data_IF_268290955467
#
_entry.id   IF_268290955467
#
_cell.length_a   1.000
_cell.length_b   1.000
_cell.length_c   1.000
_cell.angle_alpha   90.00
_cell.angle_beta   90.00
_cell.angle_gamma   90.00
#
_symmetry.space_group_name_H-M   'P 1'
#
loop_
_entity.id
_entity.type
_entity.pdbx_description
1 polymer ?
#
# COMPACT_ATOMS: atom_id res chain seq x y z
N UNK A 1 69.71 -2.07 -2.80
CA UNK A 1 68.81 -2.55 -1.55
C UNK A 1 67.53 -1.51 -1.36
N UNK A 2 66.27 -2.26 -2.66
CA UNK A 2 65.34 -1.98 -2.27
C UNK A 2 64.16 -2.34 -3.57
N UNK A 3 63.67 -3.98 -2.75
CA UNK A 3 62.85 -4.38 -3.68
C UNK A 3 62.01 -5.39 -2.49
N UNK A 4 61.54 -4.79 -1.87
CA UNK A 4 60.49 -5.24 -0.62
C UNK A 4 59.06 -4.85 -0.16
N UNK A 5 58.59 -3.64 -1.52
CA UNK A 5 57.16 -3.38 -1.17
C UNK A 5 56.35 -3.43 -1.74
N UNK A 6 55.73 -4.24 -2.52
CA UNK A 6 54.82 -4.57 -3.90
C UNK A 6 54.30 -5.96 -3.99
N UNK A 7 54.06 -6.24 -2.78
CA UNK A 7 53.41 -7.80 -2.82
C UNK A 7 52.14 -8.23 -1.33
N UNK A 8 51.37 -7.03 -0.78
CA UNK A 8 50.53 -7.09 0.10
C UNK A 8 49.42 -6.84 -0.35
N UNK A 9 48.72 -6.50 -1.31
CA UNK A 9 47.90 -5.45 -1.93
C UNK A 9 46.63 -6.79 -3.28
N UNK A 10 47.51 -8.15 -2.51
CA UNK A 10 46.05 -8.81 -3.37
C UNK A 10 45.29 -10.25 -2.71
N UNK A 11 45.21 -9.71 -1.38
CA UNK A 11 44.59 -10.58 -0.82
C UNK A 11 43.09 -10.53 -0.86
N UNK A 12 42.30 -11.08 -1.42
CA UNK A 12 41.27 -11.78 -0.88
C UNK A 12 39.99 -10.77 -1.31
N UNK A 13 39.55 -10.35 -2.25
CA UNK A 13 38.07 -10.07 -2.68
C UNK A 13 37.55 -11.24 -2.97
N UNK A 14 37.44 -12.11 -1.97
CA UNK A 14 36.77 -13.09 -2.05
C UNK A 14 35.13 -12.39 -1.65
N UNK A 15 34.67 -12.44 -2.60
CA UNK A 15 33.16 -12.32 -2.91
C UNK A 15 32.68 -12.88 -2.10
N UNK A 16 32.30 -12.69 -1.13
CA UNK A 16 31.74 -13.75 -0.24
C UNK A 16 30.24 -14.28 -0.38
N UNK A 17 30.11 -15.56 -1.06
CA UNK A 17 28.96 -16.02 -2.06
C UNK A 17 27.54 -15.34 -0.97
N UNK A 18 27.39 -15.65 0.32
CA UNK A 18 26.39 -15.35 1.30
C UNK A 18 25.84 -13.59 1.35
N UNK A 19 26.96 -12.56 1.09
CA UNK A 19 26.32 -11.04 0.64
C UNK A 19 25.92 -11.29 -0.44
N UNK A 20 26.28 -11.48 -1.82
CA UNK A 20 26.00 -11.62 -2.76
C UNK A 20 24.53 -12.30 -3.13
N UNK A 21 24.72 -13.19 -2.88
CA UNK A 21 23.10 -13.68 -2.12
C UNK A 21 21.75 -12.96 -1.91
N UNK A 22 22.19 -12.52 -0.76
CA UNK A 22 21.19 -11.66 0.17
C UNK A 22 21.16 -10.33 -0.51
N UNK A 23 22.13 -10.01 -1.52
CA UNK A 23 21.66 -8.63 -2.02
C UNK A 23 21.29 -8.81 -3.11
N UNK A 24 20.92 -10.05 -3.93
CA UNK A 24 21.07 -10.61 -5.37
C UNK A 24 19.27 -10.61 -4.60
N UNK A 25 18.68 -11.28 -3.81
CA UNK A 25 17.30 -11.58 -3.15
C UNK A 25 16.43 -10.47 -3.81
N UNK A 26 16.98 -9.15 -3.46
CA UNK A 26 15.88 -7.98 -3.46
C UNK A 26 15.47 -8.33 -5.35
N UNK A 27 16.42 -8.48 -6.31
CA UNK A 27 15.77 -8.41 -7.41
C UNK A 27 14.83 -9.50 -7.96
N UNK A 28 14.30 -10.56 -7.07
CA UNK A 28 13.37 -11.11 -6.93
C UNK A 28 12.11 -10.53 -6.75
N UNK A 29 12.14 -9.04 -6.16
CA UNK A 29 10.93 -8.75 -5.61
C UNK A 29 10.68 -8.00 -7.18
N UNK A 30 11.67 -7.69 -8.33
CA UNK A 30 10.94 -6.85 -9.59
C UNK A 30 9.89 -7.38 -10.14
N UNK A 31 9.82 -8.83 -10.15
CA UNK A 31 9.08 -9.35 -11.03
C UNK A 31 7.68 -9.29 -10.25
N UNK A 32 7.60 -9.44 -8.86
CA UNK A 32 6.07 -8.98 -8.11
C UNK A 32 5.73 -7.60 -8.44
N UNK A 33 6.53 -6.71 -8.63
CA UNK A 33 6.02 -5.36 -8.52
C UNK A 33 6.05 -5.22 -10.34
N UNK A 34 6.26 -5.87 -11.23
CA UNK A 34 5.64 -5.85 -12.40
C UNK A 34 4.47 -6.63 -12.80
N UNK A 35 4.21 -7.63 -11.90
CA UNK A 35 2.52 -8.10 -12.15
C UNK A 35 1.60 -7.60 -11.43
N UNK A 36 2.05 -6.35 -9.89
CA UNK A 36 1.63 -5.70 -9.18
C UNK A 36 0.86 -4.77 -10.48
N UNK A 37 1.79 -4.08 -11.21
CA UNK A 37 1.42 -3.25 -12.29
C UNK A 37 0.67 -4.00 -13.57
N UNK A 38 0.69 -4.88 -13.84
CA UNK A 38 -0.38 -5.58 -14.58
C UNK A 38 -2.18 -5.57 -13.95
N UNK A 39 -1.61 -5.71 -12.08
CA UNK A 39 -3.13 -5.93 -12.06
C UNK A 39 -3.40 -4.47 -11.70
N UNK A 40 -3.28 -4.01 -11.65
CA UNK A 40 -3.38 -2.28 -12.10
C UNK A 40 -4.10 -1.83 -13.04
N UNK A 41 -3.53 -2.33 -14.68
CA UNK A 41 -3.88 -2.35 -15.96
C UNK A 41 -5.17 -3.05 -16.09
N UNK A 42 -5.41 -4.66 -14.88
CA UNK A 42 -6.77 -4.73 -14.97
C UNK A 42 -7.86 -4.36 -14.19
N UNK A 43 -7.33 -3.51 -13.06
CA UNK A 43 -8.25 -2.72 -12.01
C UNK A 43 -8.45 -1.37 -13.26
N UNK A 44 -8.13 -0.99 -13.94
CA UNK A 44 -8.33 0.07 -15.12
C UNK A 44 -9.16 -0.13 -15.99
N UNK A 45 -8.90 -1.32 -16.57
CA UNK A 45 -10.14 -2.10 -17.57
C UNK A 45 -11.70 -2.17 -16.73
N UNK A 46 -11.93 -2.73 -15.80
CA UNK A 46 -12.64 -3.25 -14.61
C UNK A 46 -13.35 -1.74 -14.38
N UNK A 47 -12.56 -0.96 -13.92
CA UNK A 47 -13.05 0.81 -13.57
C UNK A 47 -14.33 1.00 -14.80
N UNK A 48 -13.38 1.16 -16.40
CA UNK A 48 -13.67 1.57 -17.69
C UNK A 48 -15.21 0.40 -17.63
N UNK A 49 -14.89 -0.60 -17.80
CA UNK A 49 -16.32 -1.28 -18.17
C UNK A 49 -17.59 -1.31 -17.30
N UNK A 50 -17.12 -1.19 -16.06
CA UNK A 50 -18.67 -0.35 -14.72
C UNK A 50 -18.81 0.86 -15.20
N UNK A 51 -18.26 1.61 -15.61
CA UNK A 51 -18.56 3.28 -15.18
C UNK A 51 -19.44 3.21 -16.92
N UNK A 52 -18.94 2.23 -18.10
CA UNK A 52 -19.33 2.85 -18.87
C UNK A 52 -21.03 1.63 -19.00
N UNK A 53 -21.15 0.81 -18.41
CA UNK A 53 -22.25 -0.15 -18.00
C UNK A 53 -23.07 1.18 -17.31
N UNK A 54 -22.49 1.89 -16.38
CA UNK A 54 -23.38 2.91 -15.34
C UNK A 54 -23.63 3.74 -16.69
N UNK A 55 -23.19 4.43 -17.60
CA UNK A 55 -23.54 5.65 -18.67
C UNK A 55 -24.32 4.90 -19.31
N UNK A 56 -24.49 3.62 -19.89
CA UNK A 56 -26.07 3.46 -20.61
C UNK A 56 -27.09 2.49 -20.02
N UNK A 57 -26.66 2.27 -18.99
CA UNK A 57 -28.27 2.12 -18.45
C UNK A 57 -28.60 3.30 -16.85
N UNK A 58 -28.15 4.04 -17.08
CA UNK A 58 -28.43 5.94 -16.52
C UNK A 58 -30.04 5.67 -15.87
N UNK A 59 -30.42 5.58 -16.84
CA UNK A 59 -32.09 5.59 -17.53
C UNK A 59 -33.17 4.26 -16.45
N UNK A 60 -32.73 3.55 -16.53
CA UNK A 60 -33.25 1.94 -16.11
C UNK A 60 -32.64 1.89 -14.53
N UNK A 61 -31.81 2.44 -14.42
CA UNK A 61 -31.00 2.16 -12.63
C UNK A 61 -32.54 2.54 -11.63
N UNK A 62 -32.44 2.44 -10.68
CA UNK A 62 -32.95 3.41 -9.40
C UNK A 62 -31.29 3.84 -8.76
N UNK A 63 -32.10 4.68 -8.39
CA UNK A 63 -30.72 5.69 -7.25
C UNK A 63 -29.95 5.18 -6.65
N UNK A 64 -30.74 3.78 -5.71
CA UNK A 64 -30.18 3.05 -4.87
C UNK A 64 -28.97 1.87 -5.37
N UNK A 65 -29.45 1.48 -7.04
CA UNK A 65 -28.48 1.04 -8.01
C UNK A 65 -27.43 1.67 -8.35
N UNK A 66 -27.65 3.07 -8.94
CA UNK A 66 -26.82 4.04 -9.22
C UNK A 66 -25.58 4.39 -7.66
N UNK A 67 -25.80 4.16 -6.77
CA UNK A 67 -24.94 4.32 -5.90
C UNK A 67 -23.95 3.33 -5.16
N UNK A 68 -24.45 2.18 -5.18
CA UNK A 68 -23.77 0.58 -5.52
C UNK A 68 -22.67 0.65 -6.47
N UNK A 69 -23.12 1.40 -7.52
CA UNK A 69 -22.47 1.29 -8.90
C UNK A 69 -21.34 2.11 -8.74
N UNK A 70 -21.66 3.41 -8.44
CA UNK A 70 -20.76 4.27 -7.74
C UNK A 70 -19.72 4.27 -6.86
N UNK A 71 -19.94 3.59 -5.64
CA UNK A 71 -19.45 2.63 -4.65
C UNK A 71 -18.54 1.99 -5.09
N UNK A 72 -18.77 1.14 -5.86
CA UNK A 72 -17.82 -0.01 -6.63
C UNK A 72 -17.00 0.82 -7.10
N UNK A 73 -16.92 1.64 -8.02
CA UNK A 73 -16.43 2.64 -8.81
C UNK A 73 -15.25 3.45 -7.92
N UNK A 74 -15.53 4.16 -6.65
CA UNK A 74 -14.73 4.07 -5.57
C UNK A 74 -13.69 3.35 -5.52
N UNK A 75 -14.24 1.99 -4.98
CA UNK A 75 -13.70 0.89 -4.28
C UNK A 75 -12.44 0.15 -5.23
N UNK A 76 -12.77 0.42 -6.34
CA UNK A 76 -11.31 0.05 -7.93
C UNK A 76 -10.61 1.36 -7.42
N UNK A 77 -10.96 2.32 -7.34
CA UNK A 77 -10.18 4.04 -7.08
C UNK A 77 -9.30 3.77 -5.82
N UNK A 78 -9.89 3.05 -4.94
CA UNK A 78 -9.06 2.97 -3.95
C UNK A 78 -7.66 1.98 -3.91
N UNK A 79 -8.30 0.27 -3.68
CA UNK A 79 -7.34 -0.14 -4.58
C UNK A 79 -6.75 0.12 -5.40
N UNK A 80 -6.78 0.80 -6.33
CA UNK A 80 -6.29 1.60 -7.29
C UNK A 80 -4.79 2.12 -6.39
N UNK A 81 -4.85 3.22 -6.10
CA UNK A 81 -4.15 3.62 -4.90
C UNK A 81 -3.32 2.64 -4.23
N UNK A 82 -3.95 2.09 -3.49
CA UNK A 82 -3.12 1.57 -2.80
C UNK A 82 -2.10 0.35 -3.41
N UNK A 83 -2.50 0.06 -4.55
CA UNK A 83 -1.62 -0.69 -5.43
C UNK A 83 -0.14 0.10 -5.89
N UNK A 84 -0.67 1.42 -6.81
CA UNK A 84 0.53 2.22 -6.69
C UNK A 84 1.42 2.60 -5.85
N UNK A 85 0.77 2.53 -4.50
CA UNK A 85 1.53 3.12 -3.20
C UNK A 85 2.39 1.86 -2.92
N UNK A 86 2.19 0.72 -2.99
CA UNK A 86 2.81 -0.39 -2.77
C UNK A 86 3.63 -0.61 -3.56
N UNK A 87 3.52 -0.13 -4.95
CA UNK A 87 4.36 -0.58 -6.27
C UNK A 87 5.55 0.62 -6.03
N UNK A 88 5.42 1.67 -5.78
CA UNK A 88 6.51 2.88 -5.78
C UNK A 88 6.81 3.04 -4.50
N UNK A 89 6.32 2.82 -3.24
CA UNK A 89 6.83 2.64 -2.06
C UNK A 89 8.09 1.75 -1.91
N UNK A 90 7.60 0.51 -2.08
CA UNK A 90 7.76 -0.77 -1.78
C UNK A 90 9.39 -0.84 -2.81
N UNK A 91 9.48 -0.48 -3.81
CA UNK A 91 10.28 -0.12 -4.32
C UNK A 91 11.79 0.39 -4.42
N UNK A 92 10.69 1.63 -3.76
CA UNK A 92 12.04 2.49 -3.21
C UNK A 92 12.73 2.11 -2.25
N UNK A 93 12.11 1.33 -1.30
CA UNK A 93 12.65 0.95 0.03
C UNK A 93 12.62 -0.24 -0.19
N UNK A 94 12.76 -1.33 -0.38
CA UNK A 94 13.41 -2.08 -0.71
C UNK A 94 14.25 -2.43 -1.92
N UNK A 95 13.88 -2.04 -2.98
CA UNK A 95 14.73 -2.54 -4.06
C UNK A 95 15.93 -1.25 -4.44
N UNK A 96 15.21 -0.79 -4.73
CA UNK A 96 16.51 1.01 -5.03
C UNK A 96 15.70 2.17 -5.03
N UNK A 97 16.61 2.86 -4.60
CA UNK A 97 16.43 4.45 -4.87
C UNK A 97 16.27 4.98 -6.10
N UNK A 98 15.20 5.34 -6.16
CA UNK A 98 14.52 5.83 -7.40
C UNK A 98 15.43 7.74 -7.50
N UNK A 99 16.54 7.92 -8.27
CA UNK A 99 16.93 8.83 -8.35
C UNK A 99 16.12 10.19 -9.09
N UNK A 100 14.41 10.07 -8.33
CA UNK A 100 13.15 10.67 -9.17
C UNK A 100 13.70 12.23 -9.08
N UNK A 101 14.75 12.84 -7.81
CA UNK A 101 14.57 14.40 -7.37
C UNK A 101 14.84 14.86 -8.37
N UNK A 102 14.19 16.02 -8.57
CA UNK A 102 13.93 16.78 -9.57
C UNK A 102 12.92 16.37 -10.80
N UNK A 103 12.62 15.15 -10.53
CA UNK A 103 12.12 15.17 -12.13
C UNK A 103 9.95 15.95 -11.76
N UNK A 104 9.75 16.18 -12.72
CA UNK A 104 8.29 17.05 -12.88
C UNK A 104 6.88 16.48 -12.28
N UNK A 105 7.05 15.16 -12.31
CA UNK A 105 6.03 13.85 -11.94
C UNK A 105 6.03 13.49 -10.52
N UNK A 106 7.22 13.99 -10.15
CA UNK A 106 7.74 12.88 -8.30
C UNK A 106 6.36 13.55 -7.66
N UNK A 107 6.18 12.68 -7.25
CA UNK A 107 4.98 12.80 -5.75
C UNK A 107 5.47 13.51 -4.92
N UNK A 108 5.20 14.19 -3.71
CA UNK A 108 5.48 15.28 -3.09
C UNK A 108 6.02 14.43 -1.83
N UNK A 109 4.86 13.36 -1.86
CA UNK A 109 4.95 12.17 -0.73
C UNK A 109 6.23 11.45 -1.26
N UNK A 110 7.06 10.95 -2.02
CA UNK A 110 7.73 10.49 -2.20
C UNK A 110 9.24 10.78 -1.88
N UNK A 111 9.36 11.84 -1.70
CA UNK A 111 10.50 12.83 -1.23
C UNK A 111 11.00 12.48 0.36
N UNK A 112 9.77 11.80 0.90
CA UNK A 112 10.37 11.52 2.32
C UNK A 112 9.56 9.96 2.56
N UNK A 113 10.03 9.16 1.78
CA UNK A 113 9.37 7.84 2.02
C UNK A 113 10.43 6.87 3.07
N UNK A 114 9.81 6.95 4.79
CA UNK A 114 10.17 6.32 5.39
C UNK A 114 9.40 4.98 5.17
N UNK A 115 10.11 4.12 5.93
CA UNK A 115 9.22 2.63 5.66
C UNK A 115 8.23 2.57 6.86
N UNK A 116 8.44 3.86 7.66
CA UNK A 116 7.17 3.97 8.82
C UNK A 116 5.84 4.71 8.10
N UNK A 117 6.19 6.03 7.67
CA UNK A 117 5.20 6.46 6.62
C UNK A 117 4.66 5.42 5.81
N UNK A 118 4.98 4.84 4.99
CA UNK A 118 4.83 3.90 3.91
C UNK A 118 3.11 2.85 4.78
N UNK A 119 4.01 2.36 5.81
CA UNK A 119 3.35 1.24 6.95
C UNK A 119 1.86 2.16 7.19
N UNK A 120 2.11 3.25 7.95
CA UNK A 120 0.80 4.49 8.56
C UNK A 120 -0.15 4.91 6.85
N UNK A 121 0.82 4.91 5.89
CA UNK A 121 -0.30 4.96 5.16
C UNK A 121 -1.17 3.80 4.36
N UNK A 122 -0.61 2.95 4.38
CA UNK A 122 -0.83 1.25 3.51
C UNK A 122 -2.30 0.97 4.76
N UNK A 123 -2.08 1.63 6.17
CA UNK A 123 -3.13 1.21 7.46
C UNK A 123 -4.06 1.62 6.87
N UNK A 124 -4.11 3.51 7.13
CA UNK A 124 -5.24 4.13 6.22
C UNK A 124 -5.84 4.11 5.39
N UNK A 125 -5.51 3.51 3.63
CA UNK A 125 -5.70 2.85 2.86
C UNK A 125 -7.08 1.79 3.31
N UNK A 126 -6.13 0.96 4.22
CA UNK A 126 -7.06 -0.71 4.09
C UNK A 126 -8.21 -0.19 4.95
N UNK A 127 -8.10 1.05 5.92
CA UNK A 127 -9.01 1.20 6.75
C UNK A 127 -10.13 2.00 5.97
N UNK A 128 -10.07 2.88 4.69
CA UNK A 128 -10.82 3.35 3.74
C UNK A 128 -11.42 2.44 3.09
N UNK A 129 -10.93 1.33 2.21
CA UNK A 129 -11.71 0.30 1.45
C UNK A 129 -12.10 -0.69 2.98
N UNK A 130 -12.21 -0.75 3.86
CA UNK A 130 -12.84 -1.41 4.78
C UNK A 130 -14.13 -0.48 4.90
N UNK A 131 -14.38 0.62 5.36
CA UNK A 131 -15.26 1.87 5.40
C UNK A 131 -16.34 1.53 4.01
N UNK A 132 -15.97 1.67 3.05
CA UNK A 132 -16.33 1.78 1.98
C UNK A 132 -17.35 0.11 1.91
N UNK A 133 -16.72 -0.76 2.05
CA UNK A 133 -17.04 -2.31 2.19
C UNK A 133 -18.32 -2.42 3.24
N UNK A 134 -18.10 -1.47 4.28
CA UNK A 134 -19.12 -1.82 5.12
C UNK A 134 -20.49 -0.77 5.46
N UNK A 135 -20.07 0.28 4.76
CA UNK A 135 -20.94 0.97 4.10
C UNK A 135 -22.16 0.92 3.15
N UNK A 136 -21.37 0.04 1.94
CA UNK A 136 -22.16 -0.93 0.44
C UNK A 136 -22.99 -2.21 1.47
N UNK A 137 -22.75 -2.90 2.21
CA UNK A 137 -23.59 -3.81 3.39
C UNK A 137 -24.23 -2.82 4.14
N UNK A 138 -24.25 -1.89 4.65
CA UNK A 138 -25.19 -1.29 4.86
C UNK A 138 -26.78 -0.94 4.05
N UNK A 139 -26.11 0.22 3.38
CA UNK A 139 -27.04 0.30 2.15
C UNK A 139 -27.88 -1.06 1.48
N UNK A 140 -27.13 -2.51 1.23
CA UNK A 140 -27.73 -3.45 0.43
C UNK A 140 -28.54 -4.08 2.16
N UNK A 141 -28.26 -4.32 3.30
CA UNK A 141 -28.59 -4.31 4.24
C UNK A 141 -30.07 -3.97 4.65
N UNK A 142 -30.64 -3.03 3.78
CA UNK A 142 -31.41 -2.45 3.99
C UNK A 142 -33.12 -3.49 3.60
N UNK A 143 -32.68 -4.49 3.01
CA UNK A 143 -33.14 -5.33 1.87
C UNK A 143 -32.97 -6.49 3.08
N UNK A 144 -32.89 -6.55 4.25
CA UNK A 144 -32.36 -7.90 5.68
C UNK A 144 -33.75 -8.43 5.27
N UNK A 145 -34.03 -9.50 5.26
CA UNK A 145 -35.24 -10.22 5.69
C UNK A 145 -36.17 -10.69 4.34
N UNK A 146 -35.87 -10.04 2.87
CA UNK A 146 -36.40 -10.05 1.85
C UNK A 146 -35.76 -11.78 1.15
N UNK A 147 -36.40 -12.65 0.15
CA UNK A 147 -35.96 -13.71 -0.66
C UNK A 147 -34.57 -13.92 -1.39
N UNK A 148 -33.94 -12.02 -0.89
CA UNK A 148 -32.65 -12.22 -1.98
C UNK A 148 -31.94 -11.31 -1.03
N UNK A 149 -32.17 -11.71 0.33
CA UNK A 149 -30.98 -11.54 1.33
C UNK A 149 -29.47 -11.72 1.22
N UNK A 150 -28.35 -10.71 0.45
CA UNK A 150 -27.35 -11.38 0.50
C UNK A 150 -26.43 -11.54 1.30
N UNK A 151 -26.90 -10.76 2.58
CA UNK A 151 -26.30 -10.69 3.81
C UNK A 151 -27.33 -11.26 4.92
N UNK A 152 -26.10 -11.77 6.01
CA UNK A 152 -26.61 -12.06 7.32
C UNK A 152 -26.77 -11.11 8.63
N UNK A 153 -27.51 -11.21 9.50
CA UNK A 153 -27.01 -10.57 10.77
C UNK A 153 -25.62 -10.96 10.84
N UNK A 154 -25.57 -11.94 11.39
CA UNK A 154 -24.13 -12.64 11.60
C UNK A 154 -22.90 -11.93 11.10
N UNK A 155 -23.17 -12.20 9.56
CA UNK A 155 -21.90 -11.66 8.58
C UNK A 155 -21.67 -10.17 8.46
N UNK A 156 -22.93 -9.36 8.92
CA UNK A 156 -22.95 -7.69 9.44
C UNK A 156 -21.83 -7.38 10.30
N UNK A 157 -22.41 -8.14 11.51
CA UNK A 157 -21.10 -7.91 12.94
C UNK A 157 -20.31 -8.33 12.72
N UNK A 158 -19.77 -9.48 11.95
CA UNK A 158 -18.40 -10.07 11.79
C UNK A 158 -17.58 -8.68 10.76
N UNK A 159 -18.20 -8.34 9.96
CA UNK A 159 -17.17 -7.14 9.25
C UNK A 159 -17.13 -5.92 10.08
N UNK A 160 -18.52 -6.20 10.85
CA UNK A 160 -17.71 -4.50 11.80
C UNK A 160 -16.79 -4.67 12.96
N UNK A 161 -16.66 -5.93 13.37
CA UNK A 161 -15.60 -6.43 14.42
C UNK A 161 -14.44 -6.26 13.59
N UNK A 162 -14.24 -7.13 11.87
CA UNK A 162 -12.60 -6.96 11.38
C UNK A 162 -12.71 -5.33 10.94
N UNK A 163 -13.40 -4.60 10.96
CA UNK A 163 -13.43 -2.80 10.63
C UNK A 163 -13.03 -2.57 11.72
N UNK A 164 -13.48 -2.51 13.03
CA UNK A 164 -12.75 -2.31 14.53
C UNK A 164 -11.57 -2.43 14.97
N UNK A 165 -11.14 -4.02 14.45
CA UNK A 165 -9.71 -4.62 14.54
C UNK A 165 -8.92 -3.81 13.51
N UNK A 166 -9.16 -3.09 12.54
CA UNK A 166 -8.16 -2.65 11.27
C UNK A 166 -7.93 -1.41 12.09
N UNK A 167 -8.79 -0.66 12.42
CA UNK A 167 -8.61 0.56 13.12
C UNK A 167 -7.83 0.62 14.64
N UNK A 168 -8.27 -0.08 15.39
CA UNK A 168 -7.56 0.00 16.50
C UNK A 168 -6.03 -0.73 16.03
N UNK A 169 -5.43 -1.93 14.73
CA UNK A 169 -4.23 -2.30 14.28
C UNK A 169 -3.63 -1.00 14.09
N UNK A 170 -4.01 -0.01 13.46
CA UNK A 170 -3.81 1.21 12.25
C UNK A 170 -3.35 2.34 13.78
N UNK A 171 -4.09 2.47 14.79
CA UNK A 171 -3.55 3.04 15.62
C UNK A 171 -2.06 2.59 16.69
N UNK A 172 -2.30 1.44 17.01
CA UNK A 172 -1.07 0.83 17.36
C UNK A 172 -0.13 0.94 16.41
N UNK A 173 -0.11 1.12 15.47
CA UNK A 173 0.94 1.01 14.48
C UNK A 173 1.29 3.07 14.60
N UNK A 174 0.32 3.65 14.39
CA UNK A 174 0.98 4.76 14.56
C UNK A 174 0.97 5.64 16.24
N UNK A 175 0.91 4.72 17.00
CA UNK A 175 1.39 5.08 18.32
C UNK A 175 2.99 4.58 18.52
N UNK A 176 2.83 3.36 18.04
CA UNK A 176 4.59 2.68 17.98
C UNK A 176 4.95 3.46 17.24
N UNK A 177 5.04 4.10 15.96
CA UNK A 177 5.67 5.15 15.38
C UNK A 177 6.11 5.93 15.90
N UNK A 178 4.94 6.93 16.61
CA UNK A 178 5.09 8.27 17.41
C UNK A 178 6.29 7.42 18.80
N UNK A 179 6.21 6.12 18.91
CA UNK A 179 6.90 6.21 20.26
C UNK A 179 8.67 6.20 19.67
N UNK A 180 8.80 5.91 18.79
CA UNK A 180 9.94 5.39 18.18
C UNK A 180 10.63 6.71 17.89
N UNK A 181 10.26 7.53 17.46
CA UNK A 181 10.28 8.69 17.23
C UNK A 181 11.05 9.91 18.31
N UNK A 182 11.86 9.27 19.24
CA UNK A 182 12.44 9.78 20.43
C UNK A 182 13.28 10.91 19.96
N UNK A 183 12.91 12.43 20.22
CA UNK A 183 13.34 13.35 19.65
C UNK A 183 15.26 13.43 19.99
N UNK A 184 15.68 13.54 19.57
CA UNK A 184 17.38 13.24 19.06
C UNK A 184 17.73 14.84 19.98
N UNK A 185 16.92 15.56 20.21
CA UNK A 185 17.25 16.60 20.85
C UNK A 185 17.74 16.55 22.41
N UNK A 186 18.07 15.69 23.34
CA UNK A 186 18.18 15.34 24.59
C UNK A 186 20.09 14.57 24.60
N UNK A 187 20.59 14.74 23.44
CA UNK A 187 22.08 14.37 23.38
C UNK A 187 23.06 15.00 23.42
N UNK A 188 22.46 16.40 23.25
CA UNK A 188 23.24 17.65 22.61
C UNK A 188 23.42 18.78 23.69
N UNK A 189 22.82 18.06 25.28
CA UNK A 189 23.21 19.16 26.82
C UNK A 189 24.10 18.78 27.33
N UNK A 190 25.42 17.54 27.29
CA UNK A 190 26.49 16.88 28.00
C UNK A 190 27.41 17.26 27.24
N UNK A 191 27.81 18.58 26.42
CA UNK A 191 28.91 18.25 25.98
C UNK A 191 29.56 20.22 25.84
N UNK A 192 29.02 20.75 26.77
CA UNK A 192 29.54 22.01 27.37
C UNK A 192 30.16 21.92 28.50
#
# INVERSE_FOLDING_TARGET
MTETAKTTDIVGRELRPLPALIFGSRWLQLPLYLGLIVAQGVYVLLFLKELWHLLLHTMEFTEQQIMLVVLGLIDVVMISNLLVMVIVGGYETFVSRLRLQGHPDQPEWLSHVNASVLKIKLAMAIIGISSIHLLRTFIEAGNLGGPKASYTEAGIMWQVIIHLAFIISALGIAAVDRMSQVPAHYVRREEH
#
